data_IF_355095310200
#
_entry.id   IF_355095310200
#
_cell.length_a   1.000
_cell.length_b   1.000
_cell.length_c   1.000
_cell.angle_alpha   90.00
_cell.angle_beta   90.00
_cell.angle_gamma   90.00
#
_symmetry.space_group_name_H-M   'P 1'
#
loop_
_entity.id
_entity.type
_entity.pdbx_description
1 polymer ?
#
# COMPACT_ATOMS: atom_id res chain seq x y z
N UNK A 1 19.92 -5.09 13.80
CA UNK A 1 18.79 -5.29 14.88
C UNK A 1 17.73 -4.27 15.40
N UNK A 2 16.32 -5.24 15.08
CA UNK A 2 14.65 -4.72 14.71
C UNK A 2 14.40 -4.18 16.22
N UNK A 3 14.13 -2.78 16.41
CA UNK A 3 13.51 -2.18 17.22
C UNK A 3 12.22 -2.08 16.78
N UNK A 4 11.27 -3.26 17.13
CA UNK A 4 9.61 -3.47 17.03
C UNK A 4 8.88 -2.47 18.37
N UNK A 5 8.88 -1.39 17.40
CA UNK A 5 7.48 -0.39 18.24
C UNK A 5 6.36 -1.13 18.05
N UNK A 6 6.39 -2.35 19.40
CA UNK A 6 4.84 -2.83 19.90
C UNK A 6 4.09 -1.15 20.16
N UNK A 7 3.30 -1.06 18.98
CA UNK A 7 2.05 -0.04 19.25
C UNK A 7 1.20 -0.77 19.59
N UNK A 8 1.03 -0.07 21.40
CA UNK A 8 0.43 -0.30 22.39
C UNK A 8 -1.53 -0.75 21.75
N UNK A 9 -1.99 -0.85 21.00
CA UNK A 9 -3.75 -0.48 20.81
C UNK A 9 -4.32 -0.55 21.73
N UNK A 10 -4.56 0.83 22.26
CA UNK A 10 -5.06 1.17 23.19
C UNK A 10 -6.54 1.14 22.77
N UNK A 11 -7.63 0.53 22.88
CA UNK A 11 -9.19 0.28 22.35
C UNK A 11 -9.79 1.29 23.44
N UNK A 12 -9.39 2.83 23.01
CA UNK A 12 -10.71 3.72 23.80
C UNK A 12 -11.66 3.23 22.63
N UNK A 13 -13.28 3.60 23.58
CA UNK A 13 -14.49 3.27 22.99
C UNK A 13 -14.87 3.99 21.87
N UNK A 14 -14.10 4.65 21.14
CA UNK A 14 -14.15 4.93 19.59
C UNK A 14 -14.16 4.01 18.76
N UNK A 15 -15.36 3.12 18.31
CA UNK A 15 -15.05 1.71 16.88
C UNK A 15 -13.54 2.27 16.15
N UNK A 16 -12.52 1.56 16.39
CA UNK A 16 -11.97 1.81 16.12
C UNK A 16 -11.18 1.19 14.29
N UNK A 17 -11.38 2.56 13.61
CA UNK A 17 -11.66 2.85 11.80
C UNK A 17 -10.02 2.64 11.25
N UNK A 18 -9.78 1.53 10.75
CA UNK A 18 -8.35 0.55 9.77
C UNK A 18 -8.89 1.65 8.67
N UNK A 19 -7.80 2.46 7.77
CA UNK A 19 -7.85 2.78 6.46
C UNK A 19 -7.23 1.70 5.80
N UNK A 20 -7.81 1.17 4.77
CA UNK A 20 -7.62 -0.06 3.86
C UNK A 20 -7.37 0.26 2.76
N UNK A 21 -7.48 1.74 2.43
CA UNK A 21 -7.08 2.20 1.15
C UNK A 21 -6.38 3.58 0.15
N UNK A 22 -6.35 3.86 -0.48
CA UNK A 22 -5.23 4.84 -0.77
C UNK A 22 -6.84 6.44 -1.06
N UNK A 23 -7.63 5.88 -0.83
CA UNK A 23 -9.12 7.24 -1.03
C UNK A 23 -9.59 6.99 0.21
N UNK A 24 -9.92 8.86 0.51
CA UNK A 24 -10.63 8.82 1.32
C UNK A 24 -12.11 8.10 1.90
N UNK A 25 -12.46 7.44 2.68
CA UNK A 25 -13.48 6.84 2.89
C UNK A 25 -13.10 5.00 2.70
N UNK A 26 -11.87 4.64 2.06
CA UNK A 26 -11.67 3.41 2.43
C UNK A 26 -11.39 2.31 3.94
N UNK A 27 -12.45 2.87 4.56
CA UNK A 27 -12.30 2.55 6.09
C UNK A 27 -12.93 1.14 6.59
N UNK A 28 -11.90 0.28 7.28
CA UNK A 28 -13.15 -0.90 7.88
C UNK A 28 -12.92 -0.48 9.32
N UNK A 29 -14.06 -0.55 9.92
CA UNK A 29 -14.18 -0.47 11.68
C UNK A 29 -14.54 -1.33 12.13
N UNK A 30 -13.62 -1.80 12.88
CA UNK A 30 -13.71 -3.33 13.86
C UNK A 30 -14.31 -2.78 15.25
N UNK A 31 -15.52 -3.70 15.19
CA UNK A 31 -16.15 -3.33 16.91
C UNK A 31 -15.77 -4.96 17.34
N UNK A 32 -15.48 -4.56 18.39
CA UNK A 32 -15.20 -5.99 19.98
C UNK A 32 -16.30 -5.51 20.81
N UNK A 33 -17.44 -6.27 21.22
CA UNK A 33 -17.66 -6.40 22.13
C UNK A 33 -16.69 -6.53 23.37
N UNK A 34 -17.84 -6.51 24.49
CA UNK A 34 -17.25 -6.19 26.05
C UNK A 34 -17.04 -7.91 25.85
N UNK A 35 -15.94 -8.16 26.53
CA UNK A 35 -15.34 -9.44 26.65
C UNK A 35 -14.73 -9.67 28.55
N UNK A 36 -15.31 -8.53 28.95
CA UNK A 36 -14.78 -8.90 30.92
C UNK A 36 -15.96 -9.54 31.42
N UNK A 37 -15.65 -9.94 32.85
CA UNK A 37 -16.67 -10.53 33.40
C UNK A 37 -18.28 -10.51 33.50
N UNK A 38 -18.09 -9.12 33.24
CA UNK A 38 -19.81 -8.37 33.17
C UNK A 38 -20.41 -8.50 31.85
N UNK A 39 -19.62 -8.19 30.90
CA UNK A 39 -19.68 -8.62 29.35
C UNK A 39 -20.32 -9.71 29.33
N UNK A 40 -19.36 -11.14 29.95
CA UNK A 40 -20.14 -12.23 29.23
C UNK A 40 -21.16 -13.00 30.46
N UNK A 41 -21.52 -12.24 31.41
CA UNK A 41 -22.36 -12.34 32.47
C UNK A 41 -21.91 -13.65 33.22
N UNK A 42 -20.95 -13.64 33.70
CA UNK A 42 -20.40 -14.58 34.43
C UNK A 42 -19.93 -14.39 35.93
N UNK A 43 -19.90 -12.70 36.02
CA UNK A 43 -19.49 -11.86 37.48
C UNK A 43 -20.58 -12.54 38.45
N UNK A 44 -22.14 -13.03 38.36
CA UNK A 44 -22.93 -13.42 39.60
C UNK A 44 -22.85 -14.79 39.24
N UNK A 45 -21.68 -15.52 38.63
CA UNK A 45 -21.84 -16.84 38.94
C UNK A 45 -21.50 -17.49 40.18
N UNK A 46 -22.61 -17.99 41.34
CA UNK A 46 -22.45 -18.25 42.76
C UNK A 46 -22.36 -19.92 42.70
N UNK A 47 -21.04 -20.68 43.07
CA UNK A 47 -21.18 -22.01 42.96
C UNK A 47 -21.32 -22.84 44.71
N UNK A 48 -22.22 -21.74 45.00
CA UNK A 48 -22.45 -22.13 46.84
C UNK A 48 -23.62 -23.45 47.26
N UNK A 49 -24.12 -23.37 45.99
CA UNK A 49 -25.18 -24.22 45.94
C UNK A 49 -24.85 -25.23 44.60
N UNK A 50 -25.98 -26.76 44.73
CA UNK A 50 -26.29 -27.33 43.45
C UNK A 50 -26.88 -26.30 42.11
N UNK A 51 -27.98 -25.79 42.66
CA UNK A 51 -28.31 -25.13 41.39
C UNK A 51 -27.40 -24.08 40.74
N UNK A 52 -26.74 -22.99 42.01
CA UNK A 52 -26.07 -22.03 41.13
C UNK A 52 -24.79 -22.77 40.03
N UNK A 53 -24.31 -23.93 41.01
CA UNK A 53 -23.47 -24.88 40.07
C UNK A 53 -23.50 -24.97 38.65
N UNK A 54 -25.03 -25.41 38.72
CA UNK A 54 -25.86 -25.94 37.05
C UNK A 54 -26.20 -24.57 36.50
N UNK A 55 -26.45 -23.50 36.76
CA UNK A 55 -26.83 -22.20 36.27
C UNK A 55 -25.41 -21.79 35.62
N UNK A 56 -24.43 -21.44 36.38
CA UNK A 56 -23.12 -20.98 36.10
C UNK A 56 -22.11 -21.87 34.94
N UNK A 57 -22.50 -23.06 35.19
CA UNK A 57 -21.87 -24.39 33.70
C UNK A 57 -22.60 -23.82 32.94
N UNK A 58 -23.89 -23.05 32.71
CA UNK A 58 -24.60 -22.70 31.59
C UNK A 58 -24.19 -21.23 30.88
N UNK A 59 -23.61 -20.91 32.12
CA UNK A 59 -23.10 -19.06 31.89
C UNK A 59 -21.78 -18.74 31.21
N UNK A 60 -21.04 -20.21 31.26
CA UNK A 60 -19.51 -20.08 31.11
C UNK A 60 -19.67 -20.76 29.84
N UNK A 61 -20.53 -21.94 29.40
CA UNK A 61 -20.96 -22.31 28.45
C UNK A 61 -21.38 -20.94 27.21
N UNK A 62 -22.25 -20.41 27.45
CA UNK A 62 -22.50 -19.21 26.35
C UNK A 62 -21.54 -18.29 26.92
N UNK A 63 -20.76 -17.80 27.65
CA UNK A 63 -19.86 -17.00 27.20
C UNK A 63 -18.50 -17.11 26.42
N UNK A 64 -18.50 -18.95 26.38
CA UNK A 64 -17.48 -19.56 25.47
C UNK A 64 -17.91 -19.41 24.21
N UNK A 65 -19.06 -19.85 23.64
CA UNK A 65 -19.68 -19.41 22.90
C UNK A 65 -19.77 -17.84 22.20
N UNK A 66 -20.05 -17.12 23.31
CA UNK A 66 -20.33 -15.91 22.83
C UNK A 66 -18.39 -15.37 22.26
N UNK A 67 -17.13 -15.47 23.25
CA UNK A 67 -15.72 -15.20 22.94
C UNK A 67 -15.22 -16.31 21.34
N UNK A 68 -15.96 -17.51 21.70
CA UNK A 68 -15.43 -18.60 20.16
C UNK A 68 -16.28 -17.38 18.78
N UNK A 69 -17.71 -16.90 18.83
CA UNK A 69 -18.17 -15.89 18.03
C UNK A 69 -17.18 -14.78 17.83
N UNK A 70 -16.92 -13.88 18.59
CA UNK A 70 -16.23 -12.95 18.63
C UNK A 70 -14.81 -13.25 17.55
N UNK A 71 -14.32 -14.43 18.27
CA UNK A 71 -12.90 -14.87 17.49
C UNK A 71 -13.02 -15.24 16.32
N UNK A 72 -14.22 -15.70 15.71
CA UNK A 72 -14.66 -16.46 14.49
C UNK A 72 -14.90 -14.91 13.90
N UNK A 73 -15.13 -13.64 13.99
CA UNK A 73 -15.68 -12.40 13.54
C UNK A 73 -13.95 -11.46 13.55
N UNK A 74 -13.29 -11.48 14.00
CA UNK A 74 -12.05 -11.73 14.15
C UNK A 74 -10.99 -11.66 13.18
N UNK A 75 -10.95 -13.31 12.91
CA UNK A 75 -10.69 -14.36 12.05
C UNK A 75 -11.48 -13.91 10.23
N UNK A 76 -12.66 -13.81 10.26
CA UNK A 76 -13.72 -13.18 9.11
C UNK A 76 -12.80 -11.64 8.78
N UNK A 77 -12.18 -10.78 9.85
CA UNK A 77 -11.75 -9.97 9.47
C UNK A 77 -10.20 -9.73 9.12
N UNK A 78 -9.35 -10.61 9.73
CA UNK A 78 -8.02 -10.46 9.31
C UNK A 78 -8.43 -11.60 7.48
N UNK A 79 -9.15 -12.18 7.03
CA UNK A 79 -9.00 -12.79 5.63
C UNK A 79 -9.35 -11.68 4.92
N UNK A 80 -10.76 -10.91 5.44
CA UNK A 80 -10.96 -9.67 4.26
C UNK A 80 -9.22 -8.68 4.35
N UNK A 81 -8.92 -8.39 5.33
CA UNK A 81 -7.37 -7.34 5.18
C UNK A 81 -6.54 -8.11 4.74
N UNK A 82 -6.46 -9.58 4.54
CA UNK A 82 -5.22 -10.57 3.82
C UNK A 82 -5.53 -10.28 1.76
N UNK A 83 -6.89 -10.66 1.77
CA UNK A 83 -7.46 -10.29 0.46
C UNK A 83 -7.46 -8.45 -0.06
N UNK A 84 -8.00 -7.71 0.95
CA UNK A 84 -7.05 -6.24 0.63
C UNK A 84 -5.75 -6.49 0.45
N UNK A 85 -4.99 -6.50 1.26
CA UNK A 85 -3.64 -6.35 1.05
C UNK A 85 -3.09 -7.22 0.05
N UNK A 86 -3.34 -8.35 -0.94
CA UNK A 86 -2.76 -8.88 -2.02
C UNK A 86 -3.93 -7.69 -3.33
N UNK A 87 -4.91 -8.07 -2.96
CA UNK A 87 -5.41 -6.34 -4.40
C UNK A 87 -5.11 -5.20 -4.53
N UNK A 88 -4.70 -4.67 -3.15
CA UNK A 88 -3.41 -3.14 -3.39
C UNK A 88 -2.40 -3.73 -3.64
N UNK A 89 -1.79 -4.68 -3.53
CA UNK A 89 0.44 -4.72 -3.93
C UNK A 89 -0.29 -5.27 -5.19
N UNK A 90 -1.15 -5.75 -6.15
CA UNK A 90 -1.56 -5.70 -7.67
C UNK A 90 -1.86 -4.67 -7.66
N UNK A 91 -2.46 -3.70 -7.29
CA UNK A 91 -2.81 -2.85 -8.01
C UNK A 91 -1.63 -1.65 -8.19
N UNK A 92 -1.11 -1.50 -6.72
CA UNK A 92 0.48 -1.05 -7.24
C UNK A 92 1.37 -1.48 -7.76
N UNK A 93 1.53 -2.19 -7.80
CA UNK A 93 2.40 -3.51 -9.04
C UNK A 93 1.94 -2.96 -10.76
N UNK A 94 0.81 -2.78 -10.76
CA UNK A 94 0.37 -2.38 -12.35
C UNK A 94 0.24 -0.68 -12.50
N UNK A 95 -0.09 0.16 -10.92
CA UNK A 95 0.21 1.20 -11.46
C UNK A 95 1.74 1.83 -11.27
N UNK A 96 2.80 1.41 -10.75
CA UNK A 96 3.94 1.30 -10.95
C UNK A 96 4.58 1.05 -12.45
N UNK A 97 4.08 0.18 -12.68
CA UNK A 97 4.13 -0.58 -14.14
C UNK A 97 3.58 1.19 -15.44
N UNK A 98 2.45 1.21 -14.71
CA UNK A 98 2.18 2.14 -16.01
C UNK A 98 2.94 3.31 -15.18
N UNK A 99 3.11 4.04 -14.23
CA UNK A 99 4.00 4.73 -14.50
C UNK A 99 5.25 4.86 -14.76
N UNK A 100 5.84 3.71 -14.67
CA UNK A 100 7.27 2.98 -15.85
C UNK A 100 6.67 3.34 -16.86
N UNK A 101 6.24 3.53 -17.56
CA UNK A 101 5.42 3.01 -19.07
C UNK A 101 5.59 4.88 -19.89
N UNK A 102 5.12 5.21 -18.58
CA UNK A 102 4.57 6.89 -18.89
C UNK A 102 5.63 7.64 -18.68
N UNK A 103 6.40 7.51 -17.83
CA UNK A 103 8.19 8.15 -17.45
C UNK A 103 9.19 7.74 -17.77
N UNK A 104 9.36 6.50 -17.67
CA UNK A 104 10.69 5.90 -18.43
C UNK A 104 10.47 5.62 -20.18
N UNK A 105 11.94 6.82 -20.25
CA UNK A 105 12.18 6.73 -21.77
C UNK A 105 12.75 5.67 -21.81
N UNK A 106 12.45 5.60 -23.63
CA UNK A 106 13.11 3.88 -23.95
C UNK A 106 14.28 4.54 -24.33
N UNK A 107 15.23 4.26 -23.89
CA UNK A 107 16.97 4.51 -23.73
C UNK A 107 17.49 4.46 -25.03
N UNK A 108 17.11 3.70 -25.96
CA UNK A 108 17.31 3.03 -27.27
C UNK A 108 17.02 4.01 -28.13
N UNK A 109 16.18 4.79 -27.92
CA UNK A 109 15.69 6.02 -28.77
C UNK A 109 16.22 7.44 -28.41
N UNK A 110 15.79 7.48 -27.42
CA UNK A 110 16.40 8.78 -26.71
C UNK A 110 18.56 8.70 -27.40
N UNK A 111 19.36 7.69 -26.84
CA UNK A 111 20.40 7.14 -27.62
C UNK A 111 20.36 7.56 -29.45
N UNK A 112 19.27 6.89 -29.99
CA UNK A 112 19.47 7.23 -31.22
C UNK A 112 19.11 9.01 -32.05
N UNK A 113 18.45 9.40 -30.70
CA UNK A 113 17.56 10.88 -31.38
C UNK A 113 19.60 11.95 -30.64
N UNK A 114 19.68 11.45 -29.34
CA UNK A 114 21.34 12.02 -28.93
C UNK A 114 22.20 12.22 -30.30
N UNK A 115 22.33 10.16 -30.59
CA UNK A 115 23.74 10.52 -31.83
C UNK A 115 23.40 11.62 -32.98
N UNK A 116 21.73 11.09 -33.19
CA UNK A 116 22.04 11.89 -34.71
C UNK A 116 22.03 13.50 -34.11
N UNK A 117 21.55 13.96 -33.26
CA UNK A 117 21.92 15.26 -32.86
C UNK A 117 23.29 15.94 -32.58
N UNK A 118 23.94 14.59 -32.02
CA UNK A 118 25.29 14.93 -32.41
C UNK A 118 26.46 14.57 -33.90
N UNK A 119 25.97 13.82 -34.33
CA UNK A 119 26.06 14.31 -36.00
C UNK A 119 25.76 15.26 -36.73
N UNK A 120 24.68 15.83 -36.17
CA UNK A 120 23.95 17.23 -36.96
C UNK A 120 25.08 18.47 -36.42
N UNK A 121 25.13 18.35 -35.40
CA UNK A 121 25.81 19.23 -34.97
C UNK A 121 27.59 19.18 -35.42
N UNK A 122 28.23 18.03 -35.50
CA UNK A 122 29.20 17.73 -36.25
C UNK A 122 29.18 17.82 -37.46
N UNK A 123 28.01 17.86 -37.82
CA UNK A 123 27.91 18.27 -39.85
C UNK A 123 27.85 19.58 -39.72
N UNK A 124 26.98 20.44 -38.67
CA UNK A 124 26.71 21.75 -38.61
C UNK A 124 27.56 22.59 -38.96
N UNK A 125 28.89 22.61 -37.93
CA UNK A 125 30.50 22.96 -37.85
C UNK A 125 31.10 22.63 -38.86
N UNK A 126 31.18 21.40 -39.57
CA UNK A 126 31.95 21.53 -40.48
C UNK A 126 31.36 21.81 -42.00
N UNK A 127 29.80 22.00 -41.91
CA UNK A 127 29.51 22.80 -43.07
C UNK A 127 29.34 24.14 -42.90
N UNK A 128 29.57 24.59 -41.85
CA UNK A 128 29.96 26.41 -41.23
C UNK A 128 31.77 26.81 -41.69
N UNK A 129 32.42 25.33 -41.96
CA UNK A 129 33.28 26.08 -41.97
C UNK A 129 33.44 25.91 -43.32
N UNK A 130 32.93 24.65 -43.62
CA UNK A 130 33.41 24.81 -45.83
C UNK A 130 32.58 26.08 -46.29
N UNK A 131 31.71 26.69 -45.91
CA UNK A 131 30.85 27.67 -46.07
C UNK A 131 31.94 28.94 -45.85
N UNK A 132 32.61 28.85 -44.50
CA UNK A 132 33.39 30.18 -44.75
C UNK A 132 34.59 30.13 -45.31
N UNK A 133 34.65 28.66 -46.29
CA UNK A 133 36.18 28.57 -47.10
C UNK A 133 35.91 29.03 -48.76
N UNK A 134 34.52 28.62 -48.69
CA UNK A 134 34.01 28.46 -50.30
C UNK A 134 34.31 30.14 -50.59
N UNK A 135 34.31 31.49 -50.31
CA UNK A 135 34.06 32.69 -50.48
C UNK A 135 35.58 33.47 -50.37
N UNK A 136 36.80 32.52 -49.95
CA UNK A 136 38.09 32.77 -50.24
C UNK A 136 39.02 32.35 -51.54
N UNK A 137 37.95 30.93 -52.21
CA UNK A 137 38.34 30.76 -53.29
C UNK A 137 37.60 31.34 -54.40
N UNK A 138 36.45 32.13 -54.08
CA UNK A 138 35.80 32.96 -55.34
C UNK A 138 37.24 34.21 -55.82
N UNK A 139 37.90 34.62 -54.34
CA UNK A 139 38.65 35.81 -54.48
C UNK A 139 39.94 35.42 -55.08
N UNK A 140 40.17 34.27 -55.30
CA UNK A 140 41.53 33.60 -56.02
C UNK A 140 41.02 33.91 -57.61
N UNK A 141 39.58 34.09 -58.07
CA UNK A 141 39.35 33.69 -59.16
C UNK A 141 39.42 35.34 -59.92
N UNK A 142 39.53 36.19 -58.95
CA UNK A 142 39.51 37.84 -59.21
C UNK A 142 40.78 38.18 -59.01
N UNK A 143 41.56 37.53 -59.42
CA UNK A 143 42.68 37.95 -59.59
C UNK A 143 43.80 37.53 -60.84
#
# INVERSE_FOLDING_TARGET
>A
MTDGETATIRVTFATPTFQTGALAGDELSLTINDMSTQGLSIDTADISTREGATAAITSVNNAINLVSTERAKLGAYQNRLEHKINSLNISAENLQAAESRIRDVDMAKEMMVFTKNNILTQAATAMLAQANQTPQTVLQLLR
#
